data_IF_238936858819
#
_entry.id   IF_238936858819
#
_cell.length_a   1.000
_cell.length_b   1.000
_cell.length_c   1.000
_cell.angle_alpha   90.00
_cell.angle_beta   90.00
_cell.angle_gamma   90.00
#
_symmetry.space_group_name_H-M   'P 1'
#
loop_
_entity.id
_entity.type
_entity.pdbx_description
1 polymer ?
#
# COMPACT_ATOMS: atom_id res chain seq x y z
N UNK A 1 -30.41 33.52 -4.43
CA UNK A 1 -31.23 32.10 -4.22
C UNK A 1 -30.98 30.78 -5.11
N UNK A 2 -31.11 30.86 -6.70
CA UNK A 2 -31.16 29.83 -6.77
C UNK A 2 -30.14 29.25 -7.59
N UNK A 3 -28.64 30.29 -7.84
CA UNK A 3 -27.08 29.66 -7.96
C UNK A 3 -26.98 28.61 -6.84
N UNK A 4 -26.55 29.27 -5.24
CA UNK A 4 -26.57 28.46 -4.09
C UNK A 4 -27.24 26.36 -4.07
N UNK A 5 -28.32 26.68 -4.13
CA UNK A 5 -28.99 25.80 -4.04
C UNK A 5 -28.85 24.73 -5.42
N UNK A 6 -28.38 24.98 -6.50
CA UNK A 6 -28.07 23.87 -7.76
C UNK A 6 -26.59 23.66 -7.66
N UNK A 7 -25.51 24.74 -6.59
CA UNK A 7 -24.30 24.11 -6.23
C UNK A 7 -24.17 23.04 -5.13
N UNK A 8 -25.28 23.76 -4.26
CA UNK A 8 -25.43 22.41 -3.02
C UNK A 8 -25.98 20.66 -3.94
N UNK A 9 -26.88 20.89 -5.07
CA UNK A 9 -27.61 19.72 -5.11
C UNK A 9 -26.63 19.17 -6.10
N UNK A 10 -25.43 19.70 -6.73
CA UNK A 10 -24.25 19.18 -7.56
C UNK A 10 -23.67 18.56 -6.53
N UNK A 11 -23.08 18.84 -5.56
CA UNK A 11 -22.19 18.24 -3.92
C UNK A 11 -22.50 16.85 -4.20
N UNK A 12 -24.14 17.46 -3.69
CA UNK A 12 -24.26 16.00 -2.74
C UNK A 12 -24.63 15.38 -3.87
N UNK A 13 -24.80 15.07 -5.03
CA UNK A 13 -24.88 14.20 -5.99
C UNK A 13 -23.72 13.79 -6.08
N UNK A 14 -22.31 13.96 -6.27
CA UNK A 14 -20.50 14.01 -5.92
C UNK A 14 -20.35 13.02 -4.88
N UNK A 15 -20.79 13.74 -3.73
CA UNK A 15 -20.83 12.88 -2.74
C UNK A 15 -21.41 11.38 -2.70
N UNK A 16 -22.85 11.33 -3.18
CA UNK A 16 -23.17 9.94 -3.48
C UNK A 16 -22.62 8.98 -4.45
N UNK A 17 -21.74 9.53 -5.48
CA UNK A 17 -21.30 8.77 -6.46
C UNK A 17 -19.80 8.43 -5.99
N UNK A 18 -19.37 9.24 -5.29
CA UNK A 18 -17.73 9.04 -4.31
C UNK A 18 -18.25 7.79 -3.41
N UNK A 19 -19.27 8.07 -2.40
CA UNK A 19 -19.36 6.94 -1.31
C UNK A 19 -19.79 5.62 -2.31
N UNK A 20 -20.79 5.49 -3.65
CA UNK A 20 -21.07 4.38 -4.09
C UNK A 20 -19.61 3.94 -4.78
N UNK A 21 -18.93 4.58 -5.33
CA UNK A 21 -17.84 4.02 -5.83
C UNK A 21 -16.98 3.42 -4.69
N UNK A 22 -16.65 4.05 -3.21
CA UNK A 22 -16.16 3.37 -2.42
C UNK A 22 -16.70 1.95 -1.68
N UNK A 23 -17.66 2.17 -1.72
CA UNK A 23 -18.41 0.78 -1.24
C UNK A 23 -18.69 -0.56 -2.75
N UNK A 24 -18.42 -0.23 -3.64
CA UNK A 24 -18.62 -1.06 -5.04
C UNK A 24 -16.67 -1.71 -4.77
N UNK A 25 -15.81 -0.88 -4.56
CA UNK A 25 -13.85 -1.17 -4.75
C UNK A 25 -13.99 -2.11 -3.27
N UNK A 26 -14.68 -1.56 -2.17
CA UNK A 26 -14.73 -2.61 -0.88
C UNK A 26 -15.39 -4.13 -1.39
N UNK A 27 -16.79 -3.80 -1.68
CA UNK A 27 -17.08 -5.42 -2.42
C UNK A 27 -16.55 -6.01 -3.27
N UNK A 28 -15.47 -5.56 -4.43
CA UNK A 28 -14.54 -6.18 -5.05
C UNK A 28 -13.77 -6.97 -4.62
N UNK A 29 -12.96 -5.97 -3.59
CA UNK A 29 -11.85 -6.68 -3.03
C UNK A 29 -12.59 -7.73 -1.73
N UNK A 30 -13.25 -7.61 -1.42
CA UNK A 30 -13.80 -8.67 -0.57
C UNK A 30 -13.77 -9.75 -1.21
N UNK A 31 -14.37 -9.69 -2.55
CA UNK A 31 -14.69 -11.03 -3.20
C UNK A 31 -13.30 -11.44 -3.72
N UNK A 32 -12.41 -10.64 -3.66
CA UNK A 32 -10.71 -11.27 -4.36
C UNK A 32 -10.15 -11.70 -3.69
N UNK A 33 -10.77 -11.54 -2.13
CA UNK A 33 -9.99 -11.30 -1.65
C UNK A 33 -10.37 -12.84 -1.08
N UNK A 34 -11.55 -13.10 -0.56
CA UNK A 34 -12.50 -14.45 -0.38
C UNK A 34 -12.05 -15.62 -1.04
N UNK A 35 -12.24 -15.19 -2.42
CA UNK A 35 -11.62 -16.50 -3.49
C UNK A 35 -10.41 -16.96 -3.47
N UNK A 36 -9.23 -15.61 -3.08
CA UNK A 36 -7.86 -16.45 -2.85
C UNK A 36 -7.82 -17.06 -1.49
N UNK A 37 -8.61 -17.10 -0.75
CA UNK A 37 -8.44 -17.87 0.68
C UNK A 37 -9.03 -19.20 -0.08
N UNK A 38 -10.24 -19.51 -0.84
CA UNK A 38 -10.34 -20.77 -1.06
C UNK A 38 -9.47 -21.46 -2.26
N UNK A 39 -8.70 -20.56 -3.29
CA UNK A 39 -8.34 -21.46 -4.19
C UNK A 39 -6.53 -22.13 -3.11
N UNK A 40 -6.41 -21.97 -2.38
CA UNK A 40 -5.73 -22.63 -1.19
C UNK A 40 -6.17 -23.89 -0.35
N UNK A 41 -7.03 -24.30 -0.45
CA UNK A 41 -8.14 -25.34 0.17
C UNK A 41 -7.97 -26.34 -0.97
N UNK A 42 -7.49 -27.52 -0.90
CA UNK A 42 -7.94 -28.83 -1.34
C UNK A 42 -9.49 -29.32 -0.47
N UNK A 43 -10.73 -29.64 -0.97
CA UNK A 43 -12.04 -30.10 -0.88
C UNK A 43 -12.05 -30.47 0.51
N UNK A 44 -12.29 -29.88 1.38
CA UNK A 44 -12.16 -30.11 2.62
C UNK A 44 -11.77 -29.36 3.67
N UNK A 45 -11.01 -28.87 3.90
CA UNK A 45 -10.16 -27.23 5.12
C UNK A 45 -10.51 -25.98 4.47
N UNK A 46 -11.37 -25.41 4.59
CA UNK A 46 -11.93 -24.06 4.56
C UNK A 46 -11.29 -23.29 5.90
N UNK A 47 -9.74 -23.23 5.28
CA UNK A 47 -8.98 -22.83 6.83
C UNK A 47 -9.03 -21.00 6.49
N UNK A 48 -9.93 -20.34 7.20
CA UNK A 48 -10.28 -19.24 6.74
C UNK A 48 -8.90 -18.56 6.93
N UNK A 49 -8.31 -16.90 5.80
CA UNK A 49 -7.71 -15.93 6.37
C UNK A 49 -7.86 -15.59 7.78
N UNK A 50 -8.57 -15.62 8.76
CA UNK A 50 -8.74 -15.44 10.14
C UNK A 50 -8.41 -16.55 10.98
N UNK A 51 -8.26 -18.24 10.49
CA UNK A 51 -8.05 -19.11 11.45
C UNK A 51 -5.92 -18.89 11.09
N UNK A 52 -5.68 -18.68 9.86
CA UNK A 52 -4.16 -19.18 9.78
C UNK A 52 -3.21 -17.95 10.58
N UNK A 53 -4.37 -17.05 11.72
CA UNK A 53 -3.78 -16.05 12.26
C UNK A 53 -3.30 -15.90 13.84
N UNK A 54 -1.67 -16.12 12.93
CA UNK A 54 -1.48 -16.23 14.50
C UNK A 54 -0.65 -14.71 14.35
N UNK A 55 -0.72 -13.83 15.07
CA UNK A 55 0.05 -12.57 15.34
C UNK A 55 1.14 -12.19 14.46
N UNK A 56 1.44 -11.51 13.42
CA UNK A 56 2.58 -10.60 12.62
C UNK A 56 2.84 -9.46 13.77
N UNK A 57 3.60 -9.22 14.38
CA UNK A 57 4.09 -8.26 15.45
C UNK A 57 5.16 -7.43 14.11
N UNK A 58 4.85 -6.05 14.38
CA UNK A 58 5.48 -5.31 13.73
C UNK A 58 6.13 -4.22 14.41
N UNK A 59 7.89 -4.26 14.26
CA UNK A 59 8.13 -3.59 15.15
C UNK A 59 8.62 -2.03 14.25
N UNK A 60 9.24 -1.57 15.27
CA UNK A 60 9.41 0.23 15.12
C UNK A 60 11.09 -0.15 14.57
N UNK A 61 11.75 0.35 13.45
CA UNK A 61 13.29 0.13 13.25
C UNK A 61 13.84 1.50 13.14
N UNK A 62 14.92 1.67 13.62
CA UNK A 62 15.65 2.66 13.60
C UNK A 62 16.97 2.59 12.69
N UNK A 63 17.19 3.34 11.64
CA UNK A 63 17.94 3.42 10.34
C UNK A 63 19.37 2.77 11.11
N UNK A 64 20.18 1.75 11.23
CA UNK A 64 21.34 1.52 11.07
C UNK A 64 21.55 0.68 9.72
N UNK A 65 22.40 1.15 8.67
CA UNK A 65 23.09 0.73 7.83
C UNK A 65 23.74 -1.03 8.01
N UNK A 66 23.37 -1.80 7.53
CA UNK A 66 23.61 -3.48 7.93
C UNK A 66 24.37 -4.00 6.35
N UNK A 67 26.20 -3.81 6.81
CA UNK A 67 26.31 -4.51 5.36
C UNK A 67 26.15 -6.04 4.49
N UNK A 68 26.04 -5.88 3.45
CA UNK A 68 25.78 -6.89 2.55
C UNK A 68 27.21 -7.76 2.97
N UNK A 69 26.31 -9.22 3.45
CA UNK A 69 27.63 -10.13 3.01
C UNK A 69 26.76 -11.68 3.74
N UNK A 70 25.76 -12.48 3.09
CA UNK A 70 25.42 -13.78 3.61
C UNK A 70 24.38 -13.95 4.34
N UNK A 71 23.22 -15.04 3.88
CA UNK A 71 21.66 -15.05 4.65
C UNK A 71 22.43 -16.16 6.11
N UNK A 72 23.51 -15.96 6.53
CA UNK A 72 23.65 -16.90 8.03
C UNK A 72 24.23 -16.06 8.60
N UNK A 73 23.72 -16.39 9.84
CA UNK A 73 24.40 -15.80 11.38
C UNK A 73 24.62 -14.66 11.47
N UNK A 74 23.48 -14.20 12.77
CA UNK A 74 24.10 -13.28 13.25
C UNK A 74 22.97 -12.95 14.46
N UNK A 75 23.22 -13.66 15.53
CA UNK A 75 22.61 -13.87 16.97
C UNK A 75 23.24 -13.13 17.68
N UNK A 76 22.41 -12.63 18.40
CA UNK A 76 23.00 -11.97 19.46
C UNK A 76 23.68 -10.36 19.40
N UNK A 77 23.03 -9.42 19.53
CA UNK A 77 23.17 -8.43 21.03
C UNK A 77 22.42 -6.80 20.39
N UNK A 78 21.54 -6.77 20.62
CA UNK A 78 21.16 -5.20 20.60
C UNK A 78 19.28 -4.97 21.84
N UNK A 79 20.00 -5.09 22.93
CA UNK A 79 18.05 -4.77 23.57
C UNK A 79 18.17 -3.21 23.49
N UNK A 80 17.15 -3.53 22.06
CA UNK A 80 16.15 -1.91 21.55
C UNK A 80 14.65 -2.30 21.88
N UNK A 81 14.36 -1.07 22.47
CA UNK A 81 12.77 -1.44 22.56
C UNK A 81 11.53 -2.02 21.60
N UNK A 82 11.25 -3.04 21.88
CA UNK A 82 10.73 -3.35 20.91
C UNK A 82 9.13 -2.76 21.38
N UNK A 83 8.86 -1.94 20.64
CA UNK A 83 7.29 -1.56 20.35
C UNK A 83 6.66 -2.41 19.76
N UNK A 84 5.84 -3.17 20.13
CA UNK A 84 5.02 -3.86 19.23
C UNK A 84 4.13 -2.80 18.37
N UNK A 85 4.11 -2.56 17.30
CA UNK A 85 3.07 -1.30 16.82
C UNK A 85 1.67 -1.95 15.99
N UNK A 86 0.68 -1.89 17.08
CA UNK A 86 -1.34 -2.19 16.76
C UNK A 86 -1.04 -1.60 15.04
N UNK A 87 -2.07 -2.88 14.46
CA UNK A 87 -2.11 -2.52 13.46
C UNK A 87 -3.40 -1.23 13.34
N UNK A 88 -3.31 -0.66 13.99
CA UNK A 88 -4.31 0.84 14.25
C UNK A 88 -2.86 1.97 14.13
N UNK A 89 -1.76 1.82 13.89
CA UNK A 89 -0.87 2.72 14.40
C UNK A 89 0.46 2.76 13.16
N UNK A 90 0.18 1.91 12.17
CA UNK A 90 0.82 1.85 11.16
C UNK A 90 1.19 3.09 10.09
N UNK A 91 -0.06 3.70 10.65
CA UNK A 91 0.47 5.70 10.19
C UNK A 91 0.14 6.91 10.91
N UNK A 92 0.34 6.31 12.57
CA UNK A 92 0.33 7.25 13.17
C UNK A 92 1.45 7.78 13.49
N UNK A 93 1.71 9.13 13.97
CA UNK A 93 2.92 10.02 13.89
C UNK A 93 3.42 9.58 15.40
N UNK A 94 4.84 8.82 14.93
CA UNK A 94 5.41 8.81 16.59
C UNK A 94 5.91 9.69 17.06
N UNK A 95 6.16 11.26 16.57
CA UNK A 95 6.47 12.31 17.68
C UNK A 95 6.46 13.73 16.28
N UNK A 96 6.75 14.01 15.36
CA UNK A 96 7.01 15.10 15.29
C UNK A 96 6.36 15.47 13.40
N UNK A 97 6.29 14.55 12.66
CA UNK A 97 5.60 14.36 11.24
C UNK A 97 4.32 13.28 10.87
N UNK A 98 3.63 13.24 10.64
CA UNK A 98 3.01 11.88 9.78
C UNK A 98 4.20 11.04 8.80
N UNK A 99 3.71 9.60 8.76
CA UNK A 99 4.21 8.60 8.57
C UNK A 99 3.63 9.03 7.09
N UNK A 100 3.91 9.17 5.65
CA UNK A 100 3.20 9.26 4.70
C UNK A 100 3.65 7.76 3.80
N UNK A 101 4.92 7.45 3.80
CA UNK A 101 5.27 5.75 3.40
C UNK A 101 5.87 4.74 4.44
N UNK A 102 5.27 3.52 4.64
CA UNK A 102 5.54 2.60 5.91
C UNK A 102 6.25 1.37 4.88
N UNK A 103 7.12 1.31 5.08
CA UNK A 103 8.01 0.10 4.40
C UNK A 103 7.87 -1.01 5.56
N UNK A 104 7.53 -2.12 4.95
CA UNK A 104 7.10 -3.48 6.27
C UNK A 104 8.76 -4.50 4.95
N UNK A 105 9.30 -5.19 5.65
CA UNK A 105 11.17 -5.97 5.40
C UNK A 105 10.18 -7.21 6.01
N UNK A 106 10.75 -8.35 5.29
CA UNK A 106 10.90 -9.53 6.18
C UNK A 106 11.49 -10.71 4.91
N UNK A 107 11.23 -11.86 5.42
CA UNK A 107 12.19 -13.30 4.95
C UNK A 107 11.15 -13.80 3.65
N UNK A 108 11.63 -14.65 2.65
CA UNK A 108 10.86 -15.25 2.52
C UNK A 108 9.53 -15.99 3.06
N UNK A 109 8.56 -16.19 2.43
CA UNK A 109 7.30 -17.46 3.39
C UNK A 109 7.08 -16.40 4.69
N UNK A 110 7.17 -15.55 4.90
CA UNK A 110 7.16 -14.85 6.68
C UNK A 110 5.71 -14.64 6.57
N UNK A 111 4.79 -14.08 5.34
CA UNK A 111 3.43 -14.07 5.54
C UNK A 111 2.80 -12.35 5.09
N UNK A 112 3.97 -11.38 4.72
CA UNK A 112 4.02 -10.50 4.28
C UNK A 112 2.79 -10.06 3.22
N UNK A 113 2.24 -10.91 1.83
CA UNK A 113 1.40 -11.02 1.40
C UNK A 113 -0.05 -11.32 1.97
N UNK A 114 0.22 -12.04 2.89
CA UNK A 114 -1.16 -12.42 3.92
C UNK A 114 -1.58 -11.42 4.34
N UNK A 115 -0.51 -10.57 5.49
CA UNK A 115 -1.01 -9.43 6.33
C UNK A 115 -1.51 -8.24 5.29
N UNK A 116 -0.83 -8.24 4.11
CA UNK A 116 -1.57 -7.11 3.26
C UNK A 116 -3.00 -7.65 2.84
N UNK A 117 -3.05 -8.56 2.43
CA UNK A 117 -4.34 -9.45 2.02
C UNK A 117 -5.41 -9.46 3.28
N UNK A 118 -4.83 -9.37 4.45
CA UNK A 118 -6.14 -9.71 5.50
C UNK A 118 -6.06 -7.74 5.93
N UNK A 119 -5.49 -7.20 5.81
CA UNK A 119 -5.65 -5.86 6.37
C UNK A 119 -6.64 -5.03 5.26
N UNK A 120 -6.74 -5.39 4.21
CA UNK A 120 -6.81 -4.61 2.12
C UNK A 120 -8.72 -5.95 2.85
N UNK A 121 -8.62 -6.63 3.09
CA UNK A 121 -10.26 -7.30 3.94
C UNK A 121 -11.06 -6.80 4.77
N UNK A 122 -10.25 -6.92 6.00
CA UNK A 122 -10.66 -5.71 7.54
C UNK A 122 -11.11 -4.68 7.43
N UNK A 123 -10.43 -3.73 6.35
CA UNK A 123 -10.91 -2.44 6.14
C UNK A 123 -12.02 -2.37 4.67
N UNK A 124 -11.74 -3.63 3.97
CA UNK A 124 -13.27 -3.38 3.21
C UNK A 124 -14.83 -3.84 4.02
N UNK A 125 -14.53 -5.10 4.88
CA UNK A 125 -15.67 -5.61 5.98
C UNK A 125 -15.86 -4.49 6.76
N UNK A 126 -14.89 -3.02 7.10
CA UNK A 126 -15.50 -2.26 8.00
C UNK A 126 -14.55 -1.72 9.33
N UNK A 127 -13.69 -2.81 9.53
CA UNK A 127 -13.50 -3.19 10.81
C UNK A 127 -12.06 -2.37 10.92
N UNK A 128 -11.60 -1.87 10.39
CA UNK A 128 -10.75 -1.10 10.50
C UNK A 128 -10.05 0.49 9.87
N UNK A 129 -9.29 1.56 9.89
CA UNK A 129 -8.52 2.25 9.49
C UNK A 129 -9.82 2.98 8.49
N UNK A 130 -11.02 3.23 9.05
CA UNK A 130 -12.13 3.91 8.45
C UNK A 130 -11.84 5.60 7.95
N UNK A 131 -11.02 6.05 8.16
CA UNK A 131 -10.16 7.66 7.84
C UNK A 131 -9.68 7.11 6.39
N UNK A 132 -9.27 6.27 6.21
CA UNK A 132 -9.15 5.61 4.92
C UNK A 132 -10.11 5.42 3.81
N UNK A 133 -9.92 6.22 3.19
CA UNK A 133 -11.36 6.04 1.93
C UNK A 133 -11.30 5.47 0.88
N UNK A 134 -10.09 4.98 0.50
CA UNK A 134 -10.01 4.29 -0.88
C UNK A 134 -8.40 3.53 -0.40
N UNK A 135 -8.65 1.67 -0.58
CA UNK A 135 -7.10 1.67 -0.70
C UNK A 135 -6.79 0.51 -1.90
N UNK A 136 -5.99 0.94 -2.51
CA UNK A 136 -5.60 0.15 -3.86
C UNK A 136 -4.44 -0.65 -3.82
N UNK A 137 -4.62 -1.94 -3.81
CA UNK A 137 -3.28 -2.87 -3.57
C UNK A 137 -2.94 -3.50 -4.71
N UNK A 138 -2.19 -3.11 -5.33
CA UNK A 138 -1.29 -3.72 -6.32
C UNK A 138 0.31 -4.17 -5.98
N UNK A 139 0.34 -5.54 -7.07
CA UNK A 139 1.60 -5.91 -6.85
C UNK A 139 2.78 -6.11 -7.40
N UNK A 140 3.77 -5.71 -7.26
CA UNK A 140 4.77 -5.56 -8.53
C UNK A 140 4.58 -6.53 -9.83
N UNK A 141 4.53 -7.48 -9.32
CA UNK A 141 4.30 -9.01 -10.16
C UNK A 141 3.07 -8.56 -11.10
N UNK A 142 1.91 -7.78 -10.53
CA UNK A 142 0.80 -7.29 -12.01
C UNK A 142 1.72 -5.71 -12.86
N UNK A 143 2.52 -5.21 -12.28
CA UNK A 143 2.69 -3.49 -12.25
C UNK A 143 4.17 -4.17 -13.93
N UNK A 144 4.96 -5.22 -13.69
CA UNK A 144 5.68 -5.40 -14.30
C UNK A 144 4.99 -6.40 -15.79
N UNK A 145 4.06 -6.54 -15.41
CA UNK A 145 3.42 -6.90 -17.09
C UNK A 145 2.98 -5.64 -18.02
N UNK A 146 2.86 -4.58 -17.36
CA UNK A 146 2.40 -3.38 -17.61
C UNK A 146 3.47 -2.12 -17.91
N UNK A 147 4.64 -3.01 -17.60
CA UNK A 147 6.13 -2.08 -17.47
C UNK A 147 6.26 -1.31 -18.83
N UNK A 148 5.79 -1.63 -20.33
CA UNK A 148 6.38 -0.97 -21.70
C UNK A 148 4.96 -0.26 -22.32
N UNK A 149 3.88 -0.11 -20.95
CA UNK A 149 2.83 1.09 -21.00
C UNK A 149 3.15 2.05 -20.62
N UNK A 150 2.64 2.94 -21.33
CA UNK A 150 2.12 4.57 -20.37
C UNK A 150 0.57 4.86 -19.96
N UNK A 151 0.66 4.70 -18.46
CA UNK A 151 -0.32 5.29 -17.78
C UNK A 151 -0.25 7.01 -17.19
N UNK A 152 -1.54 7.04 -16.95
CA UNK A 152 -1.47 8.54 -15.68
C UNK A 152 -1.87 7.54 -14.63
N UNK A 153 -1.79 8.16 -13.01
CA UNK A 153 -1.98 7.57 -12.02
C UNK A 153 -3.80 6.95 -11.95
N UNK A 154 -4.51 8.09 -12.27
CA UNK A 154 -5.40 7.68 -12.47
C UNK A 154 -5.98 6.81 -13.21
N UNK A 155 -5.60 7.07 -14.73
CA UNK A 155 -5.28 5.93 -15.57
C UNK A 155 -4.91 4.13 -15.13
N UNK A 156 -4.10 4.29 -14.18
CA UNK A 156 -3.48 2.88 -13.97
C UNK A 156 -4.41 2.53 -12.42
N UNK A 157 -5.12 3.38 -11.70
CA UNK A 157 -5.89 3.19 -10.97
C UNK A 157 -7.28 2.47 -11.32
N UNK A 158 -7.98 3.43 -12.63
CA UNK A 158 -9.00 2.85 -13.82
C UNK A 158 -8.85 1.31 -14.36
N UNK A 159 -7.48 1.25 -14.65
CA UNK A 159 -7.42 0.01 -15.33
C UNK A 159 -7.33 -1.26 -13.77
N UNK A 160 -6.80 -1.21 -12.76
CA UNK A 160 -7.24 -2.18 -11.97
C UNK A 160 -8.26 -2.33 -11.00
N UNK A 161 -8.83 -1.04 -11.06
CA UNK A 161 -10.27 -0.78 -10.04
C UNK A 161 -11.12 -0.20 -11.21
N UNK A 162 -11.82 -1.12 -11.72
CA UNK A 162 -12.77 -0.16 -12.59
C UNK A 162 -14.05 0.31 -11.69
N UNK A 163 -14.28 0.07 -10.86
CA UNK A 163 -15.26 0.15 -9.84
C UNK A 163 -15.14 1.43 -9.18
N UNK A 164 -13.81 2.33 -9.60
CA UNK A 164 -13.57 3.79 -9.07
C UNK A 164 -13.29 4.63 -10.71
N UNK A 165 -14.22 3.97 -11.65
CA UNK A 165 -13.87 5.16 -13.20
C UNK A 165 -15.24 6.16 -12.88
N UNK A 166 -14.50 7.39 -13.25
CA UNK A 166 -15.51 8.50 -13.34
C UNK A 166 -15.01 9.51 -11.77
N UNK A 167 -14.12 9.05 -10.89
CA UNK A 167 -13.08 9.59 -9.79
C UNK A 167 -12.16 10.44 -10.52
N UNK A 168 -11.92 11.23 -11.21
CA UNK A 168 -10.57 11.65 -11.77
C UNK A 168 -9.62 12.65 -10.52
N UNK A 169 -9.87 13.10 -9.69
CA UNK A 169 -9.38 13.68 -8.30
C UNK A 169 -9.00 12.63 -7.06
N UNK A 170 -8.17 12.04 -7.42
CA UNK A 170 -7.94 11.46 -6.03
C UNK A 170 -7.48 12.24 -4.54
N UNK A 171 -6.92 13.66 -5.06
CA UNK A 171 -6.20 13.96 -4.08
C UNK A 171 -7.72 14.47 -2.93
N UNK A 172 -8.54 14.71 -3.09
CA UNK A 172 -9.64 14.77 -2.14
C UNK A 172 -9.72 13.83 -0.90
N UNK A 173 -9.27 12.48 -1.29
CA UNK A 173 -9.57 11.43 -0.32
C UNK A 173 -8.31 11.08 -0.01
N UNK A 174 -8.32 10.81 1.67
CA UNK A 174 -7.79 9.59 1.82
C UNK A 174 -7.05 8.61 1.74
N UNK A 175 -6.40 8.30 0.34
CA UNK A 175 -6.02 6.95 0.13
C UNK A 175 -5.07 6.45 0.74
N UNK A 176 -4.63 5.69 0.23
CA UNK A 176 -3.83 4.22 0.75
C UNK A 176 -3.09 3.38 -0.90
N UNK A 177 -2.17 3.64 -0.85
CA UNK A 177 -1.62 2.21 -1.99
C UNK A 177 -0.81 1.49 -1.40
N UNK A 178 -0.48 0.35 -1.77
CA UNK A 178 -0.16 -0.63 -0.95
C UNK A 178 0.56 -1.38 -2.14
N UNK A 179 1.69 -1.20 -2.49
CA UNK A 179 2.81 -2.15 -3.25
C UNK A 179 3.36 -3.56 -2.20
N UNK A 180 2.81 -4.61 -2.82
CA UNK A 180 3.30 -5.50 -2.47
C UNK A 180 4.46 -6.23 -3.18
N UNK A 181 4.82 -7.04 -2.44
CA UNK A 181 6.70 -7.18 -3.43
C UNK A 181 7.63 -6.64 -3.86
N UNK A 182 8.08 -5.51 -3.66
CA UNK A 182 8.94 -4.77 -4.27
C UNK A 182 10.60 -5.88 -4.39
N UNK A 183 10.74 -6.69 -4.21
CA UNK A 183 11.69 -7.57 -4.32
C UNK A 183 11.74 -8.42 -5.60
N UNK A 184 10.31 -8.23 -5.72
CA UNK A 184 9.88 -8.44 -7.24
C UNK A 184 9.90 -7.87 -8.42
N UNK A 185 10.10 -6.64 -8.30
CA UNK A 185 10.36 -5.34 -8.95
C UNK A 185 11.16 -5.50 -10.15
N UNK A 186 10.74 -5.36 -11.55
CA UNK A 186 11.50 -5.21 -12.77
C UNK A 186 11.33 -4.28 -13.30
N UNK A 187 10.87 -3.11 -12.94
CA UNK A 187 11.11 -1.61 -13.02
C UNK A 187 11.98 -0.55 -12.50
N UNK A 188 12.88 0.15 -13.30
CA UNK A 188 14.35 0.49 -13.06
C UNK A 188 13.78 1.99 -12.37
N UNK A 189 13.45 1.76 -11.08
CA UNK A 189 13.16 2.54 -9.85
C UNK A 189 14.11 3.80 -9.74
N UNK A 190 14.14 4.90 -10.38
CA UNK A 190 15.11 5.64 -10.78
C UNK A 190 14.30 7.05 -9.93
N UNK A 191 15.28 6.98 -8.96
CA UNK A 191 14.89 7.92 -7.68
C UNK A 191 16.26 9.22 -8.17
N UNK A 192 17.20 8.93 -8.67
CA UNK A 192 18.00 9.96 -9.20
C UNK A 192 17.29 11.27 -10.48
N UNK A 193 16.34 10.52 -11.11
CA UNK A 193 16.01 11.30 -12.12
C UNK A 193 15.19 12.72 -11.98
N UNK A 194 15.37 13.71 -12.23
CA UNK A 194 14.72 14.83 -12.10
C UNK A 194 13.60 15.21 -12.71
N UNK A 195 12.91 14.49 -13.28
CA UNK A 195 11.76 14.76 -13.84
C UNK A 195 10.97 14.24 -12.69
N UNK A 196 10.04 15.89 -12.74
CA UNK A 196 9.14 15.62 -11.85
C UNK A 196 7.56 15.84 -12.33
N UNK A 197 6.78 14.69 -12.37
CA UNK A 197 5.26 14.37 -12.28
C UNK A 197 4.58 14.86 -11.58
N UNK A 198 3.76 15.98 -10.96
CA UNK A 198 2.46 16.29 -9.97
C UNK A 198 0.91 16.10 -10.67
N UNK A 199 1.18 15.99 -11.54
CA UNK A 199 -0.43 15.85 -12.20
C UNK A 199 -1.01 14.32 -12.16
N UNK A 200 -2.13 13.82 -11.50
CA UNK A 200 -2.32 12.36 -11.70
C UNK A 200 -2.79 12.14 -13.12
N UNK A 201 -3.53 12.82 -13.80
CA UNK A 201 -4.31 12.65 -15.23
C UNK A 201 -3.07 12.30 -16.28
N UNK A 202 -1.82 13.03 -16.20
CA UNK A 202 -0.53 12.83 -16.96
C UNK A 202 0.05 11.59 -17.10
N UNK A 203 0.10 11.40 -18.50
CA UNK A 203 0.68 9.99 -18.93
C UNK A 203 1.66 10.14 -18.33
N UNK A 204 2.50 9.04 -17.98
CA UNK A 204 4.34 8.81 -18.33
C UNK A 204 4.13 7.27 -18.00
N UNK A 205 5.47 6.27 -17.70
CA UNK A 205 6.21 5.17 -17.61
C UNK A 205 5.57 5.31 -16.34
N UNK A 206 5.20 3.79 -15.82
CA UNK A 206 5.43 3.45 -14.73
C UNK A 206 6.65 3.47 -13.50
N UNK A 207 7.86 3.67 -14.09
CA UNK A 207 8.83 4.16 -13.39
C UNK A 207 8.43 5.01 -12.98
N UNK A 208 8.01 6.26 -13.55
CA UNK A 208 7.84 7.93 -13.19
C UNK A 208 7.12 7.83 -12.21
N UNK A 209 6.02 7.37 -12.70
CA UNK A 209 4.34 7.48 -11.87
C UNK A 209 4.87 6.63 -10.58
N UNK A 210 5.75 5.51 -10.34
CA UNK A 210 5.73 5.39 -8.86
C UNK A 210 7.04 5.85 -8.34
N UNK A 211 8.15 6.29 -8.81
CA UNK A 211 9.28 7.35 -8.65
C UNK A 211 8.27 8.21 -7.50
N UNK A 212 7.67 8.96 -8.82
CA UNK A 212 7.19 10.79 -8.10
C UNK A 212 6.13 10.75 -7.42
N UNK A 213 5.17 9.14 -7.30
CA UNK A 213 4.32 8.95 -6.27
C UNK A 213 5.13 8.40 -4.69
N UNK A 214 6.33 7.90 -4.50
CA UNK A 214 6.84 7.41 -3.54
C UNK A 214 7.76 8.85 -3.09
N UNK A 215 8.08 9.73 -3.72
CA UNK A 215 9.20 10.95 -3.36
C UNK A 215 7.82 11.98 -2.84
N UNK A 216 6.57 11.09 -2.96
CA UNK A 216 5.88 12.69 -2.71
C UNK A 216 5.55 13.91 -3.64
N UNK A 217 6.17 13.80 -4.86
CA UNK A 217 5.55 14.80 -6.05
C UNK A 217 4.52 14.61 -6.51
N UNK A 218 4.19 13.35 -6.80
CA UNK A 218 2.59 12.99 -7.14
C UNK A 218 2.02 12.66 -6.04
N UNK A 219 0.37 13.02 -6.08
CA UNK A 219 -0.20 12.52 -4.84
C UNK A 219 0.23 12.76 -3.82
N UNK A 220 0.66 13.99 -3.10
CA UNK A 220 1.48 13.96 -1.90
C UNK A 220 0.51 14.02 -0.39
N UNK A 221 -0.40 13.73 -0.32
CA UNK A 221 -1.55 13.35 0.85
C UNK A 221 -1.86 11.57 0.62
N UNK A 222 -1.55 11.32 -0.61
CA UNK A 222 -1.38 9.78 -0.78
C UNK A 222 -0.67 9.26 0.56
N UNK A 223 -0.56 8.12 1.10
CA UNK A 223 -0.31 7.19 2.16
C UNK A 223 0.57 6.02 1.50
N UNK A 224 1.37 5.09 1.61
CA UNK A 224 2.14 4.47 0.97
C UNK A 224 2.34 3.08 2.21
N UNK A 225 2.04 2.01 1.38
CA UNK A 225 2.71 0.81 2.16
C UNK A 225 3.39 -0.31 1.37
N UNK A 226 4.98 -0.30 1.33
CA UNK A 226 5.68 -1.09 0.99
C UNK A 226 6.26 -2.21 1.33
N UNK A 227 5.62 -3.80 0.70
CA UNK A 227 6.63 -5.03 1.26
C UNK A 227 7.44 -5.26 0.64
N UNK A 228 8.38 -5.88 1.62
CA UNK A 228 9.68 -6.22 0.52
C UNK A 228 10.37 -7.61 1.00
N UNK A 229 11.48 -7.90 0.46
CA UNK A 229 12.59 -8.63 1.34
C UNK A 229 13.72 -7.70 1.84
N UNK A 230 14.44 -7.70 3.29
CA UNK A 230 15.32 -6.65 3.41
C UNK A 230 16.63 -6.65 2.17
N UNK A 231 16.88 -7.54 1.06
CA UNK A 231 17.90 -7.21 0.22
C UNK A 231 17.48 -6.56 -0.72
N UNK A 232 15.85 -5.44 -1.26
CA UNK A 232 15.41 -5.19 -1.94
C UNK A 232 15.26 -3.79 -1.56
N UNK A 233 14.78 -3.63 -0.33
CA UNK A 233 14.37 -2.81 0.45
C UNK A 233 15.59 -0.80 0.08
N UNK A 234 16.69 -1.10 -0.23
CA UNK A 234 17.41 -0.49 -0.81
C UNK A 234 17.43 0.00 -2.60
N UNK A 235 16.39 -0.19 -2.90
CA UNK A 235 15.56 -0.06 -4.15
C UNK A 235 14.87 1.47 -4.19
N UNK A 236 14.66 1.64 -2.38
CA UNK A 236 13.92 2.94 -2.04
C UNK A 236 15.15 4.18 -1.42
N UNK A 237 15.07 4.76 -1.90
CA UNK A 237 16.00 5.65 -0.60
C UNK A 237 15.00 5.87 0.72
N UNK A 238 15.95 5.84 1.63
CA UNK A 238 15.92 5.77 2.90
C UNK A 238 15.00 7.33 3.77
N UNK A 239 15.24 8.11 2.83
CA UNK A 239 14.79 9.76 3.08
C UNK A 239 12.85 9.88 2.39
N UNK A 240 12.64 8.63 1.89
CA UNK A 240 11.44 8.57 1.04
C UNK A 240 10.53 8.10 2.04
N UNK A 241 10.97 6.84 3.19
CA UNK A 241 10.53 5.74 3.44
C UNK A 241 10.49 6.49 5.14
N UNK A 242 9.51 6.67 6.07
CA UNK A 242 9.30 6.10 7.14
C UNK A 242 9.37 4.63 7.59
N UNK A 243 10.79 4.21 8.38
CA UNK A 243 10.55 2.54 8.60
C UNK A 243 10.18 2.28 9.34
N UNK A 244 9.39 0.58 9.62
CA UNK A 244 8.64 0.01 10.57
C UNK A 244 9.54 -1.54 9.52
N UNK A 245 10.68 -2.27 10.95
CA UNK A 245 10.97 -3.34 10.66
C UNK A 245 10.72 -4.52 10.91
N UNK A 246 10.75 -5.82 10.38
CA UNK A 246 10.14 -6.93 11.27
C UNK A 246 11.62 -7.46 11.62
N UNK A 247 11.54 -7.76 13.21
CA UNK A 247 12.51 -8.71 13.13
C UNK A 247 11.73 -9.59 14.32
N UNK A 248 11.28 -10.59 14.23
CA UNK A 248 11.08 -11.67 15.47
C UNK A 248 11.34 -13.16 15.30
N UNK A 249 12.06 -13.26 16.57
CA UNK A 249 12.43 -14.71 16.54
C UNK A 249 11.42 -15.36 17.04
N UNK A 250 12.32 -17.31 15.86
CA UNK A 250 11.04 -18.16 16.70
C UNK A 250 11.28 -18.44 18.33
#
# INVERSE_FOLDING_TARGET
MSFQIKHFDKTLKLRDFDVRCQQELKEHLKKKLQRLSEGVAEPGNQTFLNQIYTELHITEGLTREVNQEHEVRRIETATRKQETIRREEIFKPGRDQPIRTVMTKGAAGIGKTVLIQKFTLDWAEGKTHQNIQFIFPFTFRELNVLKEEKFSLVGLIHHFFTETKGISNFEQFQVLFIFDGLDESRLPLDFHNQEILTDATESSSLNVLLTNLIRGKLLPSALLWITTRPAAASQIPPHCVGVLQEEIQR
#
